data_IF_479918628932
#
_entry.id   IF_479918628932
#
_cell.length_a   1.000
_cell.length_b   1.000
_cell.length_c   1.000
_cell.angle_alpha   90.00
_cell.angle_beta   90.00
_cell.angle_gamma   90.00
#
_symmetry.space_group_name_H-M   'P 1'
#
loop_
_entity.id
_entity.type
_entity.pdbx_description
1 polymer ?
#
# COMPACT_ATOMS: atom_id res chain seq x y z
N UNK A 1 6.92 17.28 -4.60
CA UNK A 1 6.85 16.15 -5.25
C UNK A 1 5.21 15.86 -5.19
N UNK A 2 4.39 15.48 -6.47
CA UNK A 2 3.15 15.05 -6.88
C UNK A 2 2.29 14.36 -5.57
N UNK A 3 2.94 13.84 -5.00
CA UNK A 3 2.71 12.94 -4.10
C UNK A 3 2.77 12.65 -2.79
N UNK A 4 3.25 13.56 -2.05
CA UNK A 4 3.70 13.78 -0.52
C UNK A 4 3.72 12.42 0.55
N UNK A 5 2.79 12.50 0.97
CA UNK A 5 2.14 11.26 1.55
C UNK A 5 2.53 9.82 0.96
N UNK A 6 2.40 9.28 -0.06
CA UNK A 6 2.74 8.42 -0.49
C UNK A 6 3.99 8.04 -0.77
N UNK A 7 5.03 9.06 -0.96
CA UNK A 7 6.52 9.30 -1.33
C UNK A 7 6.83 9.41 0.21
N UNK A 8 6.26 9.74 1.31
CA UNK A 8 7.05 9.77 2.31
C UNK A 8 7.05 8.35 2.78
N UNK A 9 5.68 7.47 2.71
CA UNK A 9 5.40 6.03 3.34
C UNK A 9 6.72 5.49 2.53
N UNK A 10 7.20 5.52 1.70
CA UNK A 10 7.87 4.96 0.92
C UNK A 10 9.64 5.43 1.08
N UNK A 11 9.79 6.85 1.67
CA UNK A 11 10.86 7.68 1.88
C UNK A 11 11.45 7.44 3.19
N UNK A 12 10.66 7.48 4.48
CA UNK A 12 10.42 7.52 5.66
C UNK A 12 11.51 5.73 5.87
N UNK A 13 12.10 5.51 5.40
CA UNK A 13 12.83 4.32 6.17
C UNK A 13 14.05 5.10 7.40
N UNK A 14 13.24 4.90 8.20
CA UNK A 14 13.65 4.91 9.72
C UNK A 14 13.55 3.49 10.34
N UNK A 15 14.65 2.52 11.20
CA UNK A 15 14.20 1.40 11.42
C UNK A 15 13.09 1.23 12.68
N UNK A 16 12.48 2.42 13.37
CA UNK A 16 11.21 2.24 13.74
C UNK A 16 10.10 1.85 12.58
N UNK A 17 9.97 2.37 11.32
CA UNK A 17 8.72 1.71 10.50
C UNK A 17 8.84 0.14 10.49
N UNK A 18 9.62 0.15 10.35
CA UNK A 18 10.06 -1.49 9.83
C UNK A 18 9.01 -2.10 11.30
N UNK A 19 9.68 -1.93 12.67
CA UNK A 19 8.93 -2.70 13.20
C UNK A 19 7.13 -2.35 13.73
N UNK A 20 6.89 -1.47 13.27
CA UNK A 20 5.51 -0.87 13.31
C UNK A 20 4.94 -1.84 12.56
N UNK A 21 5.18 -1.71 10.91
CA UNK A 21 4.80 -2.44 9.65
C UNK A 21 4.87 -3.77 10.23
N UNK A 22 5.45 -4.29 10.58
CA UNK A 22 5.76 -5.87 10.85
C UNK A 22 4.81 -6.49 12.26
N UNK A 23 4.35 -5.22 13.25
CA UNK A 23 3.13 -5.69 14.37
C UNK A 23 2.08 -5.49 13.43
N UNK A 24 1.56 -4.46 12.30
CA UNK A 24 0.89 -4.46 11.66
C UNK A 24 0.23 -5.83 11.28
N UNK A 25 1.21 -6.70 10.14
CA UNK A 25 1.16 -7.63 9.54
C UNK A 25 0.93 -8.66 10.72
N UNK A 26 1.89 -8.69 11.35
CA UNK A 26 1.23 -9.99 13.11
C UNK A 26 -0.11 -10.25 13.47
N UNK A 27 -0.21 -8.31 13.75
CA UNK A 27 -1.84 -8.30 14.13
C UNK A 27 -3.08 -8.94 12.95
N UNK A 28 -2.83 -8.58 11.79
CA UNK A 28 -3.38 -9.39 10.87
C UNK A 28 -3.24 -11.04 10.80
N UNK A 29 -2.41 -11.43 10.95
CA UNK A 29 -2.23 -12.65 10.88
C UNK A 29 -3.14 -13.65 12.08
N UNK A 30 -2.77 -12.85 13.33
CA UNK A 30 -3.45 -13.04 14.64
C UNK A 30 -4.95 -12.84 14.37
N UNK A 31 -5.78 -11.88 13.34
CA UNK A 31 -6.95 -11.75 13.14
C UNK A 31 -7.51 -12.62 11.56
N UNK A 32 -6.67 -13.29 11.57
CA UNK A 32 -6.45 -14.38 10.50
C UNK A 32 -7.09 -13.45 9.15
N UNK A 33 -7.35 -12.18 9.22
CA UNK A 33 -6.75 -11.42 7.53
C UNK A 33 -5.54 -11.75 6.86
N UNK A 34 -4.14 -11.83 7.19
CA UNK A 34 -3.32 -12.23 6.55
C UNK A 34 -2.80 -13.99 6.73
N UNK A 35 -2.02 -14.29 5.84
CA UNK A 35 -1.51 -15.93 5.53
C UNK A 35 -0.24 -15.39 6.35
N UNK A 36 -0.52 -16.61 7.57
CA UNK A 36 0.44 -16.72 8.38
C UNK A 36 2.12 -17.47 8.16
N UNK A 37 2.02 -18.25 6.55
CA UNK A 37 3.17 -18.95 5.89
C UNK A 37 4.13 -17.93 5.19
N UNK A 38 3.63 -16.46 5.10
CA UNK A 38 4.46 -15.50 4.56
C UNK A 38 5.68 -15.26 5.70
N UNK A 39 6.86 -14.49 5.05
CA UNK A 39 7.59 -14.24 5.92
C UNK A 39 7.58 -12.54 5.39
N UNK A 40 6.95 -11.54 6.54
CA UNK A 40 6.91 -10.12 5.93
C UNK A 40 8.06 -9.40 6.13
N UNK A 41 9.11 -9.86 6.58
CA UNK A 41 10.51 -9.43 6.60
C UNK A 41 10.65 -9.41 4.83
N UNK A 42 10.85 -10.39 4.20
CA UNK A 42 11.31 -10.49 3.06
C UNK A 42 10.08 -9.74 2.15
N UNK A 43 8.98 -10.32 2.08
CA UNK A 43 8.35 -9.71 1.39
C UNK A 43 8.05 -7.87 1.21
N UNK A 44 7.98 -7.66 2.65
CA UNK A 44 7.30 -6.24 2.44
C UNK A 44 8.76 -5.25 2.10
N UNK A 45 10.43 -5.96 2.76
CA UNK A 45 11.38 -5.30 1.86
C UNK A 45 11.47 -5.22 0.42
N UNK A 46 11.35 -6.09 -0.15
CA UNK A 46 11.27 -6.26 -1.75
C UNK A 46 10.31 -5.77 -2.31
N UNK A 47 9.18 -5.88 -1.50
CA UNK A 47 7.85 -4.62 -1.83
C UNK A 47 7.95 -2.62 -2.10
N UNK A 48 8.93 -2.31 -0.97
CA UNK A 48 9.12 -0.97 -0.44
C UNK A 48 10.35 -0.64 -1.48
N UNK A 49 11.25 -1.71 -1.74
CA UNK A 49 12.76 -1.40 -2.51
C UNK A 49 12.12 -1.29 -4.15
N UNK A 50 10.67 -1.81 -4.34
CA UNK A 50 10.38 -2.47 -5.64
C UNK A 50 9.57 -0.73 -6.20
N UNK A 51 8.77 -0.25 -4.86
CA UNK A 51 8.02 1.22 -4.94
C UNK A 51 9.05 2.15 -5.04
N UNK A 52 10.14 1.95 -4.30
CA UNK A 52 11.28 3.13 -4.42
C UNK A 52 11.87 3.15 -5.43
N UNK A 53 12.16 2.04 -6.39
CA UNK A 53 12.75 2.39 -7.76
C UNK A 53 11.72 2.94 -8.74
N UNK A 54 10.46 3.00 -8.06
CA UNK A 54 9.24 3.28 -9.37
C UNK A 54 9.19 4.58 -9.34
N UNK A 55 9.10 4.98 -7.31
CA UNK A 55 9.10 6.40 -7.28
C UNK A 55 10.30 7.38 -7.30
N UNK A 56 11.70 7.34 -7.39
CA UNK A 56 12.63 7.50 -7.85
C UNK A 56 12.61 7.55 -9.38
N UNK A 57 12.16 6.92 -10.31
CA UNK A 57 12.37 7.04 -11.51
C UNK A 57 11.26 8.08 -11.83
N UNK A 58 11.33 9.50 -11.93
CA UNK A 58 10.64 10.33 -12.21
C UNK A 58 10.12 10.94 -13.10
N UNK A 59 9.05 11.19 -13.46
CA UNK A 59 8.30 11.34 -14.94
C UNK A 59 7.88 10.93 -16.14
N UNK A 60 8.92 10.31 -16.50
CA UNK A 60 9.27 9.39 -17.40
C UNK A 60 9.02 7.55 -17.20
N UNK A 61 8.53 7.32 -16.43
CA UNK A 61 8.15 5.85 -16.07
C UNK A 61 6.74 5.06 -16.99
N UNK A 62 7.14 4.13 -17.62
CA UNK A 62 6.23 3.87 -18.58
C UNK A 62 4.48 3.35 -17.85
N UNK A 63 4.36 3.63 -16.37
CA UNK A 63 3.35 3.19 -15.88
C UNK A 63 2.78 4.25 -15.09
N UNK A 64 1.14 4.78 -15.29
CA UNK A 64 0.69 5.98 -14.36
C UNK A 64 0.92 5.42 -12.62
N UNK A 65 0.62 6.20 -11.41
CA UNK A 65 0.59 5.36 -10.57
C UNK A 65 -0.60 4.73 -10.34
N UNK A 66 -1.81 5.08 -10.60
CA UNK A 66 -2.96 4.20 -10.47
C UNK A 66 -2.81 2.83 -11.23
N UNK A 67 -2.10 2.64 -12.49
CA UNK A 67 -1.85 1.40 -12.86
C UNK A 67 -0.96 0.53 -12.02
N UNK A 68 0.28 1.38 -11.61
CA UNK A 68 1.22 0.39 -10.59
C UNK A 68 0.31 0.30 -9.01
N UNK A 69 -0.95 0.98 -8.90
CA UNK A 69 -1.79 0.66 -7.50
C UNK A 69 -2.31 -0.62 -8.42
N UNK A 70 -3.47 -0.41 -9.02
CA UNK A 70 -4.49 -1.20 -9.49
C UNK A 70 -3.28 -2.93 -9.64
N UNK A 71 -2.51 -2.96 -10.81
CA UNK A 71 -1.73 -3.76 -11.10
C UNK A 71 -0.47 -4.64 -10.09
N UNK A 72 -0.04 -3.88 -9.10
CA UNK A 72 0.91 -3.91 -8.42
C UNK A 72 0.54 -4.09 -7.27
N UNK A 73 0.15 -2.97 -6.44
CA UNK A 73 -0.16 -2.80 -4.85
C UNK A 73 -1.17 -3.70 -4.66
N UNK A 74 -2.35 -4.13 -5.53
CA UNK A 74 -3.76 -4.89 -4.98
C UNK A 74 -2.73 -6.21 -5.24
N UNK A 75 -2.21 -6.97 -6.55
CA UNK A 75 -1.89 -8.02 -6.60
C UNK A 75 -0.74 -8.87 -5.30
N UNK A 76 0.29 -7.54 -5.12
CA UNK A 76 0.68 -8.07 -3.42
C UNK A 76 -0.28 -7.74 -2.19
N UNK A 77 -1.44 -7.03 -1.69
CA UNK A 77 -2.41 -7.49 -1.11
C UNK A 77 -3.01 -8.67 -1.33
N UNK A 78 -3.44 -9.10 -2.24
CA UNK A 78 -4.07 -10.08 -3.10
C UNK A 78 -3.15 -11.35 -2.62
N UNK A 79 -2.26 -11.01 -2.99
CA UNK A 79 -1.34 -12.66 -2.76
C UNK A 79 -0.89 -12.79 -1.05
N UNK A 80 -1.07 -12.43 -0.35
CA UNK A 80 -0.96 -12.00 1.39
C UNK A 80 -1.85 -12.17 1.97
N UNK A 81 -3.39 -12.00 1.84
CA UNK A 81 -4.21 -12.10 2.78
C UNK A 81 -4.92 -13.24 2.42
N UNK A 82 -5.98 -14.04 3.32
CA UNK A 82 -6.52 -14.97 3.79
C UNK A 82 -7.94 -15.17 2.75
N UNK A 83 -8.71 -16.06 2.61
CA UNK A 83 -9.98 -15.53 1.71
C UNK A 83 -10.96 -14.47 2.98
N UNK A 84 -10.31 -14.63 3.86
CA UNK A 84 -11.84 -13.33 5.03
C UNK A 84 -10.83 -12.08 4.29
N UNK A 85 -9.69 -12.01 4.82
CA UNK A 85 -8.91 -10.79 4.32
C UNK A 85 -9.31 -10.34 2.90
N UNK A 86 -9.38 -11.16 2.02
CA UNK A 86 -9.87 -10.81 0.35
C UNK A 86 -11.40 -10.19 0.69
N UNK A 87 -12.46 -10.81 0.86
CA UNK A 87 -13.47 -10.41 0.94
C UNK A 87 -13.52 -8.98 1.79
N UNK A 88 -12.67 -8.89 3.10
CA UNK A 88 -12.74 -7.52 3.62
C UNK A 88 -12.09 -6.66 2.64
N UNK A 89 -11.16 -7.06 2.01
CA UNK A 89 -10.43 -6.05 0.50
C UNK A 89 -11.49 -5.89 -0.45
N UNK A 90 -11.77 -6.52 -0.56
CA UNK A 90 -13.22 -6.68 -1.76
C UNK A 90 -14.23 -5.60 -1.23
N UNK A 91 -14.53 -5.80 -0.23
CA UNK A 91 -15.76 -4.68 -0.15
C UNK A 91 -15.17 -3.56 0.37
N UNK A 92 -13.95 -3.17 0.67
CA UNK A 92 -13.37 -2.11 0.98
C UNK A 92 -13.12 -1.18 -0.37
N UNK A 93 -12.59 -1.93 -1.15
CA UNK A 93 -12.92 -1.46 -2.83
C UNK A 93 -13.97 -1.36 -3.47
N UNK A 94 -15.12 -1.56 -2.76
CA UNK A 94 -16.34 -1.62 -3.67
C UNK A 94 -16.87 -0.52 -3.56
N UNK A 95 -16.97 -0.28 -1.59
CA UNK A 95 -16.98 1.53 -0.63
C UNK A 95 -16.15 2.58 -1.37
N UNK A 96 -15.08 2.36 -1.61
CA UNK A 96 -14.05 3.27 -2.27
C UNK A 96 -13.51 2.86 -3.21
N UNK A 97 -14.27 3.02 -4.48
CA UNK A 97 -13.81 2.71 -6.19
C UNK A 97 -12.57 3.79 -6.71
N UNK A 98 -11.72 3.43 -6.38
CA UNK A 98 -10.20 3.47 -6.88
C UNK A 98 -11.09 4.29 -8.31
N UNK A 99 -10.91 6.08 -8.55
CA UNK A 99 -10.95 6.58 -10.05
C UNK A 99 -10.64 7.43 -9.52
N UNK A 100 -9.70 7.85 -10.80
CA UNK A 100 -8.86 9.02 -10.94
C UNK A 100 -9.42 10.51 -10.51
N UNK A 101 -10.84 10.38 -9.96
CA UNK A 101 -11.86 11.55 -9.63
C UNK A 101 -11.42 11.37 -8.20
N UNK A 102 -11.80 10.11 -7.00
CA UNK A 102 -11.71 9.92 -6.17
C UNK A 102 -10.42 10.38 -5.68
N UNK A 103 -9.40 10.02 -6.13
CA UNK A 103 -8.08 10.21 -5.82
C UNK A 103 -7.89 12.24 -5.73
N UNK A 104 -8.68 12.75 -6.90
CA UNK A 104 -8.36 14.11 -6.73
C UNK A 104 -9.34 15.08 -5.29
N UNK A 105 -10.23 14.58 -5.40
CA UNK A 105 -11.45 15.06 -4.60
C UNK A 105 -11.02 14.98 -2.85
N UNK A 106 -10.36 13.99 -2.75
CA UNK A 106 -9.65 13.55 -1.28
C UNK A 106 -8.57 14.60 -1.20
N UNK A 107 -7.56 15.18 -2.26
CA UNK A 107 -6.36 15.96 -2.09
C UNK A 107 -6.96 17.53 -2.30
N UNK A 108 -8.23 17.66 -2.81
CA UNK A 108 -8.47 19.09 -2.70
C UNK A 108 -8.80 19.66 -1.84
N UNK A 109 -9.79 18.60 -0.93
CA UNK A 109 -9.97 19.16 0.41
C UNK A 109 -9.18 18.51 1.68
N UNK A 110 -8.45 19.77 1.95
CA UNK A 110 -7.14 19.78 3.18
C UNK A 110 -7.93 20.12 4.18
N UNK A 111 -8.48 18.80 4.59
CA UNK A 111 -8.45 18.08 5.69
C UNK A 111 -7.69 17.98 7.20
N UNK A 112 -6.90 18.48 7.15
CA UNK A 112 -6.40 18.51 8.96
C UNK A 112 -7.15 17.39 9.55
N UNK A 113 -6.52 16.35 9.62
CA UNK A 113 -7.06 15.39 10.36
C UNK A 113 -6.43 15.66 11.71
N UNK A 114 -7.30 16.03 13.07
CA UNK A 114 -6.77 16.45 14.39
C UNK A 114 -6.31 15.12 14.82
#
# INVERSE_FOLDING_TARGET
KKYPEVYAIVVESRDKEADDELKFFKMGVDQGLFRKDIDYVVVNTLFRDLLRIYLKTEGNYKFTMLQVYESFVLTYIRGIVTPKGNEMLDDFLKENPISDTSWKMNNSLGIKRK
#
